data_IF_797786023919
#
_entry.id   IF_797786023919
#
_cell.length_a   1.000
_cell.length_b   1.000
_cell.length_c   1.000
_cell.angle_alpha   90.00
_cell.angle_beta   90.00
_cell.angle_gamma   90.00
#
_symmetry.space_group_name_H-M   'P 1'
#
loop_
_entity.id
_entity.type
_entity.pdbx_description
1 polymer ?
#
# COMPACT_ATOMS: atom_id res chain seq x y z
N UNK A 1 14.40 23.70 13.42
CA UNK A 1 13.19 22.72 12.34
C UNK A 1 12.50 23.79 11.48
N UNK A 2 12.05 23.74 10.22
CA UNK A 2 11.41 24.56 9.25
C UNK A 2 10.35 23.95 10.14
N UNK A 3 8.93 25.59 10.58
CA UNK A 3 7.67 25.63 10.76
C UNK A 3 6.92 25.33 9.42
N UNK A 4 5.37 25.34 9.54
CA UNK A 4 4.29 25.88 8.73
C UNK A 4 4.48 26.87 8.38
N UNK A 5 4.63 27.76 9.07
CA UNK A 5 4.88 29.22 8.94
C UNK A 5 6.19 29.69 8.14
N UNK A 6 7.07 28.90 8.35
CA UNK A 6 8.67 29.42 7.30
C UNK A 6 8.47 28.98 5.86
N UNK A 7 7.45 28.06 5.25
CA UNK A 7 7.47 27.56 3.78
C UNK A 7 6.58 28.17 3.36
N UNK A 8 5.38 28.33 3.78
CA UNK A 8 4.48 29.07 2.77
C UNK A 8 3.19 28.60 2.17
N UNK A 9 2.37 28.81 1.66
CA UNK A 9 1.65 27.72 0.81
C UNK A 9 0.08 27.96 1.03
N UNK A 10 0.24 28.31 2.54
CA UNK A 10 -1.00 28.62 3.22
C UNK A 10 -1.95 27.04 3.37
N UNK A 11 -3.39 27.34 3.68
CA UNK A 11 -4.52 26.15 3.66
C UNK A 11 -4.49 25.44 2.29
N UNK A 12 -4.58 24.16 2.06
CA UNK A 12 -5.31 23.76 0.60
C UNK A 12 -3.46 23.14 -0.01
N UNK A 13 -2.49 23.91 0.13
CA UNK A 13 -0.88 23.02 -0.39
C UNK A 13 -0.35 21.79 0.63
N UNK A 14 -1.46 21.74 1.73
CA UNK A 14 -0.47 20.48 2.55
C UNK A 14 -1.48 19.28 2.90
N UNK A 15 -0.91 18.57 3.23
CA UNK A 15 -1.63 17.15 3.85
C UNK A 15 -1.39 17.07 5.42
N UNK A 16 -2.74 17.08 6.34
CA UNK A 16 -2.80 17.14 7.80
C UNK A 16 -2.02 15.71 7.93
N UNK A 17 -1.38 15.57 8.64
CA UNK A 17 -0.87 14.08 9.23
C UNK A 17 -1.37 13.61 10.37
N UNK A 18 -1.85 14.84 11.02
CA UNK A 18 -2.23 14.79 12.55
C UNK A 18 -1.38 15.42 13.96
N UNK A 19 -1.46 15.19 14.56
CA UNK A 19 -1.01 15.78 16.06
C UNK A 19 0.37 14.47 16.70
N UNK A 20 1.27 15.08 17.49
CA UNK A 20 2.18 14.50 17.63
C UNK A 20 2.32 15.25 19.45
N UNK A 21 1.50 15.10 20.43
CA UNK A 21 1.01 16.04 21.27
C UNK A 21 0.39 17.13 20.84
N UNK A 22 1.00 18.49 21.58
CA UNK A 22 0.57 19.76 20.83
C UNK A 22 1.26 20.57 19.51
N UNK A 23 1.88 19.61 18.77
CA UNK A 23 2.28 19.85 17.68
C UNK A 23 1.39 19.13 16.49
N UNK A 24 0.83 20.04 15.38
CA UNK A 24 0.45 19.63 14.55
C UNK A 24 1.22 19.27 13.21
N UNK A 25 1.12 18.07 12.05
CA UNK A 25 2.27 17.28 11.73
C UNK A 25 1.70 17.64 10.10
N UNK A 26 2.23 17.72 9.23
CA UNK A 26 2.03 17.91 7.59
C UNK A 26 2.94 17.57 6.45
N UNK A 27 2.24 17.18 5.49
CA UNK A 27 3.17 16.79 4.41
C UNK A 27 3.13 17.49 3.25
N UNK A 28 3.96 18.29 2.26
CA UNK A 28 3.80 19.04 1.30
C UNK A 28 4.46 18.50 0.52
N UNK A 29 4.05 18.64 -0.91
CA UNK A 29 5.00 18.42 -2.72
C UNK A 29 5.85 19.33 -2.08
N UNK A 30 7.44 18.81 -2.57
CA UNK A 30 8.61 19.51 -2.52
C UNK A 30 8.35 20.79 -3.78
N UNK A 31 7.63 20.65 -4.79
CA UNK A 31 7.34 21.41 -6.02
C UNK A 31 6.40 22.63 -5.72
N UNK A 32 6.36 22.46 -4.25
CA UNK A 32 4.55 24.16 -4.01
C UNK A 32 5.51 24.67 -2.91
N UNK A 33 7.13 24.42 -2.67
CA UNK A 33 7.68 25.41 -1.54
C UNK A 33 9.33 25.31 -1.82
N UNK A 34 9.59 26.42 -1.38
CA UNK A 34 11.01 27.32 -1.84
C UNK A 34 12.01 26.39 -0.87
N UNK A 35 11.54 25.28 -0.26
CA UNK A 35 12.69 24.66 0.50
C UNK A 35 13.33 23.79 0.10
N UNK A 36 14.72 23.58 -0.10
CA UNK A 36 15.64 22.80 -0.70
C UNK A 36 16.21 21.48 0.62
N UNK A 37 15.78 20.73 0.01
CA UNK A 37 15.94 19.61 1.35
C UNK A 37 17.63 19.08 0.93
N UNK A 38 18.40 19.17 2.14
CA UNK A 38 19.28 18.26 2.03
C UNK A 38 20.09 17.15 2.06
N UNK A 39 18.84 16.23 1.61
CA UNK A 39 18.86 14.55 1.42
C UNK A 39 17.66 14.29 1.12
N UNK A 40 17.44 13.01 0.15
CA UNK A 40 16.17 12.09 -0.59
C UNK A 40 16.66 10.84 0.25
N UNK A 41 15.49 10.29 0.33
CA UNK A 41 15.66 8.60 1.49
C UNK A 41 14.28 7.79 0.60
N UNK A 42 14.57 7.15 0.30
CA UNK A 42 13.52 6.12 -0.37
C UNK A 42 13.04 5.85 1.01
N UNK A 43 11.38 6.01 0.94
CA UNK A 43 10.38 5.58 1.83
C UNK A 43 10.42 4.11 2.69
N UNK A 44 10.83 2.93 1.77
CA UNK A 44 10.62 1.87 2.13
C UNK A 44 11.83 1.31 2.66
N UNK A 45 13.23 1.54 2.46
CA UNK A 45 14.32 1.59 3.31
C UNK A 45 14.48 2.38 4.00
N UNK A 46 14.18 3.37 4.39
CA UNK A 46 13.71 4.29 5.57
C UNK A 46 12.79 3.69 6.56
N UNK A 47 11.37 3.24 6.10
CA UNK A 47 10.34 2.63 7.00
C UNK A 47 10.44 1.17 7.71
N UNK A 48 11.94 0.63 7.44
CA UNK A 48 12.55 -0.79 8.14
C UNK A 48 13.25 -0.11 9.39
N UNK A 49 13.97 1.38 9.08
CA UNK A 49 14.56 1.39 10.40
C UNK A 49 14.10 2.89 11.35
N UNK A 50 12.94 2.98 10.96
CA UNK A 50 12.51 4.37 11.76
C UNK A 50 11.38 4.02 13.13
N UNK A 51 11.61 4.98 13.72
CA UNK A 51 10.43 3.99 14.80
C UNK A 51 8.88 4.50 14.16
N UNK A 52 8.41 3.15 14.80
CA UNK A 52 7.02 2.89 14.32
C UNK A 52 5.74 4.17 13.61
N UNK A 53 5.84 5.28 14.49
CA UNK A 53 5.25 6.25 14.78
C UNK A 53 5.56 7.48 13.55
N UNK A 54 6.80 7.34 13.46
CA UNK A 54 7.20 8.12 12.03
C UNK A 54 7.22 7.48 10.85
N UNK A 55 7.45 6.44 10.54
CA UNK A 55 7.12 5.22 9.60
C UNK A 55 5.47 4.74 9.12
N UNK A 56 4.64 5.45 10.23
CA UNK A 56 3.19 5.58 9.88
C UNK A 56 3.12 6.76 9.60
N UNK A 57 3.60 7.96 10.24
CA UNK A 57 2.94 9.09 9.42
C UNK A 57 3.28 9.52 7.79
N UNK A 58 4.40 8.99 7.38
CA UNK A 58 5.42 9.13 6.40
C UNK A 58 4.70 8.14 4.98
N UNK A 59 3.99 7.24 5.44
CA UNK A 59 3.54 5.58 4.99
C UNK A 59 2.24 6.67 4.43
N UNK A 60 1.12 7.42 5.69
CA UNK A 60 0.04 8.25 5.48
C UNK A 60 0.26 9.26 3.94
N UNK A 61 1.44 9.96 4.62
CA UNK A 61 1.79 10.90 3.77
C UNK A 61 2.00 10.55 2.35
N UNK A 62 2.37 9.74 2.33
CA UNK A 62 2.79 9.10 1.08
C UNK A 62 1.85 8.55 -0.09
N UNK A 63 0.77 8.00 0.84
CA UNK A 63 -0.46 7.53 0.44
C UNK A 63 -1.46 8.79 -0.14
N UNK A 64 -1.27 9.36 0.54
CA UNK A 64 -2.27 10.79 0.51
C UNK A 64 -1.78 11.99 -0.89
N UNK A 65 -0.40 11.88 -0.85
CA UNK A 65 0.43 12.56 -1.69
C UNK A 65 0.18 11.94 -3.34
N UNK A 66 -0.04 10.67 -2.91
CA UNK A 66 -0.55 9.54 -4.31
C UNK A 66 -1.81 10.15 -4.89
N UNK A 67 -2.56 10.06 -4.08
CA UNK A 67 -3.93 9.40 -4.12
C UNK A 67 -4.51 11.16 -4.84
N UNK A 68 -3.91 12.67 -4.21
CA UNK A 68 -4.32 13.67 -4.59
C UNK A 68 -3.64 13.99 -6.42
N UNK A 69 -2.12 13.46 -6.69
CA UNK A 69 -1.66 13.10 -7.71
C UNK A 69 -2.90 12.81 -8.68
N UNK A 70 -3.41 11.57 -8.01
CA UNK A 70 -4.61 10.65 -9.13
C UNK A 70 -5.97 11.50 -9.16
N UNK A 71 -6.23 11.85 -8.06
CA UNK A 71 -7.53 12.42 -8.08
C UNK A 71 -7.84 13.77 -8.73
N UNK A 72 -6.78 14.17 -9.39
CA UNK A 72 -6.92 15.93 -10.13
C UNK A 72 -9.01 16.02 -10.43
N UNK A 73 -9.41 15.10 -11.15
CA UNK A 73 -10.84 15.47 -11.72
C UNK A 73 -11.66 14.64 -11.34
N UNK A 74 -13.16 14.82 -11.60
CA UNK A 74 -13.91 13.95 -10.79
C UNK A 74 -14.42 12.98 -11.58
N UNK A 75 -14.67 11.30 -11.42
CA UNK A 75 -14.66 10.23 -12.52
C UNK A 75 -16.25 10.17 -12.66
N UNK A 76 -16.80 11.25 -12.09
CA UNK A 76 -18.43 11.23 -12.69
C UNK A 76 -18.69 12.29 -13.71
N UNK A 77 -18.31 13.45 -13.54
CA UNK A 77 -18.37 14.32 -14.27
C UNK A 77 -17.36 15.01 -15.23
N UNK A 78 -15.80 14.64 -14.86
CA UNK A 78 -14.95 15.59 -15.48
C UNK A 78 -14.24 16.46 -14.51
N UNK A 79 -15.74 17.49 -13.65
CA UNK A 79 -14.88 18.47 -13.52
C UNK A 79 -13.55 18.75 -12.32
N UNK A 80 -12.91 19.61 -11.95
CA UNK A 80 -11.53 19.82 -11.27
C UNK A 80 -12.38 19.21 -9.48
N UNK A 81 -11.45 18.58 -9.17
CA UNK A 81 -11.34 18.07 -7.50
C UNK A 81 -10.46 19.00 -6.73
N UNK A 82 -11.41 20.00 -5.53
CA UNK A 82 -10.59 20.77 -4.25
C UNK A 82 -10.46 19.79 -3.35
N UNK A 83 -9.33 19.70 -2.92
CA UNK A 83 -9.24 19.18 -1.00
C UNK A 83 -9.53 20.19 -0.18
N UNK A 84 -10.02 19.29 0.78
CA UNK A 84 -10.79 19.59 2.07
C UNK A 84 -10.59 18.63 3.33
N UNK A 85 -10.85 19.16 4.39
CA UNK A 85 -10.44 18.42 5.80
C UNK A 85 -9.09 18.33 5.56
N UNK A 86 -8.17 18.98 5.87
CA UNK A 86 -7.18 18.23 6.00
C UNK A 86 -6.45 17.33 4.42
N UNK A 87 -6.72 17.99 3.63
CA UNK A 87 -6.69 17.18 2.50
C UNK A 87 -7.41 15.80 2.28
N UNK A 88 -8.06 15.35 3.20
CA UNK A 88 -8.66 13.94 3.62
C UNK A 88 -9.95 13.41 2.10
N UNK A 89 -9.89 14.88 1.94
CA UNK A 89 -11.46 14.70 1.06
C UNK A 89 -11.52 15.19 -0.12
N UNK A 90 -11.68 14.95 -1.16
CA UNK A 90 -11.85 15.37 -2.10
C UNK A 90 -13.04 16.10 -3.46
N UNK A 91 -13.41 17.30 -3.22
CA UNK A 91 -14.55 17.78 -3.59
C UNK A 91 -14.60 18.31 -5.19
N UNK A 92 -15.65 17.86 -5.95
CA UNK A 92 -16.16 17.98 -7.24
C UNK A 92 -16.58 19.49 -7.04
N UNK A 93 -15.77 20.44 -7.83
CA UNK A 93 -16.45 21.97 -7.68
C UNK A 93 -17.65 22.32 -8.93
N UNK A 94 -18.10 20.74 -9.62
CA UNK A 94 -19.01 21.26 -10.46
C UNK A 94 -20.55 20.04 -9.64
N UNK A 95 -20.28 18.98 -9.38
CA UNK A 95 -21.06 18.30 -9.32
C UNK A 95 -21.16 18.39 -8.21
N UNK A 96 -20.13 18.46 -6.92
CA UNK A 96 -20.21 18.42 -5.12
C UNK A 96 -20.05 16.80 -4.82
N UNK A 97 -19.90 16.07 -5.93
CA UNK A 97 -19.56 14.57 -5.52
C UNK A 97 -18.16 14.72 -4.72
N UNK A 98 -18.13 14.01 -3.46
CA UNK A 98 -17.18 13.69 -2.91
C UNK A 98 -16.10 12.41 -3.14
N UNK A 99 -15.07 12.53 -3.08
CA UNK A 99 -13.89 11.40 -3.26
C UNK A 99 -12.81 11.35 -1.97
N UNK A 100 -12.86 10.23 -1.69
CA UNK A 100 -12.04 9.85 -0.59
C UNK A 100 -10.48 9.05 -0.85
N UNK A 101 -9.67 8.72 -0.22
CA UNK A 101 -8.43 8.23 -0.32
C UNK A 101 -8.74 6.36 -1.20
N UNK A 102 -8.19 6.03 -1.72
CA UNK A 102 -8.64 4.85 -2.31
C UNK A 102 -7.45 4.14 -1.53
N UNK A 103 -7.72 2.77 -1.16
CA UNK A 103 -6.55 1.86 -0.17
C UNK A 103 -7.69 0.62 -1.35
N UNK A 104 -6.25 -0.33 -1.47
CA UNK A 104 -6.62 -1.40 -2.14
C UNK A 104 -5.89 -2.69 -1.25
N UNK A 105 -6.87 -3.36 -0.74
CA UNK A 105 -6.59 -4.63 0.22
C UNK A 105 -5.85 -5.73 -0.78
N UNK A 106 -4.96 -6.37 -0.52
CA UNK A 106 -4.13 -7.64 -1.10
C UNK A 106 -3.65 -8.41 -0.27
N UNK A 107 -4.18 -9.49 -0.29
CA UNK A 107 -3.49 -10.68 0.94
C UNK A 107 -1.84 -10.77 0.82
N UNK A 108 -1.33 -11.13 2.06
CA UNK A 108 0.03 -11.78 1.85
C UNK A 108 -0.17 -13.65 2.31
N UNK A 109 0.45 -14.52 1.97
CA UNK A 109 0.22 -15.59 2.54
C UNK A 109 1.34 -16.61 2.71
N UNK A 110 2.03 -16.98 4.33
CA UNK A 110 2.55 -18.35 3.89
C UNK A 110 1.52 -19.58 4.04
N UNK A 111 2.40 -19.84 2.70
CA UNK A 111 1.41 -21.09 2.59
C UNK A 111 2.53 -22.79 3.01
N UNK A 112 2.16 -23.45 4.32
CA UNK A 112 3.23 -24.85 4.59
C UNK A 112 2.23 -25.74 4.57
N UNK A 113 3.00 -26.62 4.16
CA UNK A 113 2.63 -28.37 4.07
C UNK A 113 3.76 -29.19 4.31
N UNK A 114 3.74 -30.35 5.86
CA UNK A 114 4.68 -31.20 6.27
C UNK A 114 6.01 -30.49 6.40
N UNK A 115 5.84 -28.49 7.21
CA UNK A 115 7.07 -28.00 7.64
C UNK A 115 7.96 -27.69 6.48
N UNK A 116 7.79 -27.55 5.56
CA UNK A 116 7.69 -26.92 3.76
C UNK A 116 7.16 -25.58 4.03
N UNK A 117 7.48 -24.51 3.17
CA UNK A 117 7.18 -22.95 3.12
C UNK A 117 6.96 -23.15 2.06
N UNK A 118 6.04 -22.80 0.88
CA UNK A 118 6.13 -22.65 -0.60
C UNK A 118 6.23 -20.84 -0.84
N UNK A 119 7.38 -20.77 -1.22
CA UNK A 119 8.18 -19.55 -1.63
C UNK A 119 7.90 -19.35 -3.76
N UNK A 120 7.57 -18.11 -3.86
CA UNK A 120 7.56 -17.52 -5.50
C UNK A 120 8.94 -16.73 -5.40
N UNK A 121 9.22 -16.57 -6.52
CA UNK A 121 9.80 -15.03 -7.45
C UNK A 121 9.30 -14.57 -8.74
N UNK A 122 9.82 -13.35 -8.78
CA UNK A 122 9.25 -12.67 -10.27
C UNK A 122 10.58 -12.47 -10.77
N UNK A 123 10.59 -12.99 -12.30
CA UNK A 123 11.60 -12.41 -13.13
C UNK A 123 12.69 -10.97 -12.65
N UNK A 124 12.15 -10.30 -12.61
CA UNK A 124 12.82 -8.79 -12.68
C UNK A 124 13.36 -8.71 -10.85
N UNK A 125 13.04 -9.78 -10.22
CA UNK A 125 13.75 -9.93 -8.90
C UNK A 125 15.51 -10.19 -8.50
N UNK A 126 16.06 -9.75 -7.68
CA UNK A 126 17.56 -10.41 -8.00
C UNK A 126 17.49 -11.91 -7.68
N UNK A 127 18.74 -12.61 -8.29
CA UNK A 127 18.67 -13.71 -7.70
C UNK A 127 18.30 -14.69 -6.88
N UNK A 128 17.77 -15.59 -6.42
CA UNK A 128 17.35 -16.51 -5.45
C UNK A 128 17.40 -16.03 -4.72
N UNK A 129 16.31 -14.13 -5.08
CA UNK A 129 15.23 -13.81 -3.63
C UNK A 129 13.87 -14.43 -4.12
N UNK A 130 13.23 -14.95 -3.08
CA UNK A 130 11.82 -15.60 -2.35
C UNK A 130 11.27 -15.03 -2.04
N UNK A 131 10.02 -15.02 -2.27
CA UNK A 131 8.88 -14.10 -0.72
C UNK A 131 7.76 -15.35 -1.07
N UNK A 132 7.16 -15.29 0.37
CA UNK A 132 5.31 -15.61 0.11
C UNK A 132 4.59 -14.96 -0.82
N UNK A 133 3.41 -15.53 -1.32
CA UNK A 133 2.66 -15.14 -2.16
C UNK A 133 1.56 -13.63 -1.59
N UNK A 134 1.50 -13.15 -2.76
CA UNK A 134 0.22 -12.32 -2.58
C UNK A 134 -0.60 -11.83 -3.78
N UNK A 135 -1.43 -11.25 -3.27
CA UNK A 135 -2.24 -11.05 -4.81
C UNK A 135 -3.79 -9.65 -4.26
N UNK A 136 -3.91 -9.23 -5.04
CA UNK A 136 -5.54 -8.09 -5.17
C UNK A 136 -6.72 -8.98 -4.32
N UNK A 137 -7.21 -8.27 -3.76
CA UNK A 137 -8.71 -8.91 -3.65
C UNK A 137 -9.51 -8.43 -4.50
N UNK A 138 -9.95 -9.41 -5.47
CA UNK A 138 -11.17 -8.69 -6.30
C UNK A 138 -12.63 -8.44 -5.87
N UNK A 139 -13.61 -7.38 -6.40
CA UNK A 139 -14.73 -7.14 -5.96
C UNK A 139 -15.74 -8.79 -5.73
N UNK A 140 -16.15 -8.64 -4.82
CA UNK A 140 -17.10 -10.28 -4.21
C UNK A 140 -16.38 -11.11 -3.44
N UNK A 141 -14.60 -10.36 -3.40
CA UNK A 141 -14.30 -11.93 -2.47
C UNK A 141 -13.94 -11.63 -1.01
N UNK A 142 -14.21 -12.51 -0.36
CA UNK A 142 -13.45 -12.20 1.00
C UNK A 142 -12.09 -12.56 0.97
N UNK A 143 -11.30 -12.31 2.17
CA UNK A 143 -9.58 -12.52 1.87
C UNK A 143 -9.22 -13.88 1.65
N UNK A 144 -10.48 -14.20 2.60
CA UNK A 144 -9.75 -16.13 2.59
C UNK A 144 -9.93 -16.77 0.96
N UNK A 145 -11.31 -16.32 0.47
CA UNK A 145 -11.08 -16.71 -1.17
C UNK A 145 -10.19 -16.07 -1.77
N UNK A 146 -9.31 -14.74 -1.90
CA UNK A 146 -8.47 -14.50 -2.43
C UNK A 146 -7.31 -15.05 -2.27
N UNK A 147 -7.33 -15.60 -0.76
CA UNK A 147 -5.65 -16.08 -0.30
C UNK A 147 -5.83 -17.75 -0.99
N UNK A 148 -7.04 -18.30 -1.34
CA UNK A 148 -7.24 -19.76 -2.10
C UNK A 148 -6.91 -19.28 -3.81
N UNK A 149 -7.76 -18.57 -4.42
CA UNK A 149 -7.17 -17.70 -5.49
C UNK A 149 -5.93 -17.53 -6.23
N UNK A 150 -5.52 -16.53 -5.53
CA UNK A 150 -3.92 -16.32 -5.57
C UNK A 150 -2.87 -17.08 -5.37
N UNK A 151 -2.86 -18.50 -4.51
CA UNK A 151 -1.71 -19.28 -4.57
C UNK A 151 -2.66 -20.17 -5.43
N UNK A 152 -3.50 -20.82 -5.71
CA UNK A 152 -3.98 -21.69 -6.83
C UNK A 152 -3.40 -20.85 -8.10
N UNK A 153 -3.92 -19.73 -8.34
CA UNK A 153 -3.49 -19.03 -9.89
C UNK A 153 -2.20 -19.23 -10.05
N UNK A 154 -1.22 -18.99 -9.25
CA UNK A 154 0.40 -18.45 -9.28
C UNK A 154 0.85 -19.76 -8.92
N UNK A 155 0.86 -20.57 -8.56
CA UNK A 155 1.52 -21.87 -8.31
C UNK A 155 0.72 -23.51 -8.15
N UNK A 156 -0.52 -23.02 -8.51
CA UNK A 156 -1.65 -24.81 -8.52
C UNK A 156 -1.72 -25.06 -7.44
N UNK A 157 -1.25 -24.82 -6.01
CA UNK A 157 -1.01 -25.65 -4.92
C UNK A 157 -2.71 -25.23 -4.23
N UNK A 158 -2.87 -25.97 -3.60
CA UNK A 158 -4.72 -25.95 -3.23
C UNK A 158 -4.65 -25.48 -1.73
N UNK A 159 -5.16 -24.45 -1.34
CA UNK A 159 -4.96 -24.15 0.11
C UNK A 159 -6.35 -25.55 1.08
N UNK A 160 -6.37 -25.30 1.91
CA UNK A 160 -7.24 -26.24 2.54
C UNK A 160 -8.04 -25.71 3.57
N UNK A 161 -7.11 -24.66 4.26
CA UNK A 161 -7.15 -23.69 5.71
C UNK A 161 -6.49 -22.38 5.77
N UNK A 162 -6.47 -21.49 6.05
CA UNK A 162 -6.47 -20.29 5.89
C UNK A 162 -6.35 -19.57 7.62
N UNK A 163 -5.59 -18.83 7.94
CA UNK A 163 -6.14 -17.96 9.05
C UNK A 163 -5.40 -16.85 8.77
N UNK A 164 -6.07 -15.37 9.52
CA UNK A 164 -5.35 -13.74 9.51
C UNK A 164 -4.72 -14.04 11.11
N UNK A 165 -3.42 -13.13 10.20
CA UNK A 165 -2.36 -13.06 11.35
C UNK A 165 -2.08 -11.43 11.75
N UNK A 166 -2.76 -10.21 10.59
CA UNK A 166 -2.32 -8.79 11.38
C UNK A 166 -2.59 -8.43 9.69
N UNK A 167 -2.37 -7.18 9.59
CA UNK A 167 -2.36 -6.20 8.24
C UNK A 167 -1.27 -5.07 8.83
N UNK A 168 -0.85 -4.64 7.54
CA UNK A 168 0.25 -3.41 7.51
C UNK A 168 0.10 -2.41 6.28
N UNK A 169 -0.41 -1.35 6.06
CA UNK A 169 -0.22 -0.66 5.13
C UNK A 169 0.86 -0.25 4.26
N UNK A 170 0.89 -0.61 3.09
CA UNK A 170 1.97 -0.74 2.15
C UNK A 170 1.20 0.50 1.14
N UNK A 171 1.75 2.16 1.00
CA UNK A 171 1.50 2.98 0.30
C UNK A 171 2.14 3.16 -0.90
N UNK A 172 2.37 1.96 -1.54
CA UNK A 172 3.79 2.18 -2.67
C UNK A 172 2.70 1.34 -4.02
N UNK A 173 1.62 1.41 -4.64
CA UNK A 173 1.59 3.43 -4.62
C UNK A 173 0.16 3.86 -3.51
N UNK A 174 -0.76 2.25 -2.95
CA UNK A 174 -1.51 2.90 -2.24
C UNK A 174 -2.39 1.02 -1.42
N UNK A 175 -1.97 0.42 -0.93
CA UNK A 175 -2.21 -1.05 -0.90
C UNK A 175 -2.67 -0.72 1.02
N UNK A 176 -3.54 -1.51 1.20
CA UNK A 176 -3.47 -2.66 2.49
C UNK A 176 -3.04 -4.15 2.73
N UNK A 177 -1.73 -4.23 2.76
CA UNK A 177 -1.29 -5.92 2.61
C UNK A 177 -2.44 -6.64 4.19
N UNK A 178 -2.97 -8.10 3.72
CA UNK A 178 -3.35 -8.36 4.66
C UNK A 178 -2.93 -9.95 4.82
N UNK A 179 -2.09 -9.92 5.94
CA UNK A 179 -1.57 -11.13 6.26
C UNK A 179 -1.93 -12.21 6.47
N UNK A 180 -1.72 -13.18 6.16
CA UNK A 180 -2.15 -14.97 6.43
C UNK A 180 -1.35 -15.70 6.66
N UNK A 181 -1.49 -16.96 6.72
CA UNK A 181 -0.94 -18.49 6.86
C UNK A 181 -2.06 -19.00 6.31
N UNK A 182 -1.42 -19.95 6.01
CA UNK A 182 -2.53 -21.25 5.16
C UNK A 182 -2.10 -22.65 5.09
N UNK A 183 -2.54 -23.59 5.34
CA UNK A 183 -2.59 -24.79 4.75
C UNK A 183 -2.57 -25.55 3.54
N UNK A 184 -1.46 -26.03 3.07
CA UNK A 184 -1.90 -26.85 1.49
C UNK A 184 -1.96 -28.39 1.33
N UNK A 185 -2.51 -28.85 0.64
CA UNK A 185 -1.89 -29.92 0.02
C UNK A 185 -0.75 -30.13 -0.48
N UNK A 186 -0.71 -31.60 -0.59
CA UNK A 186 0.55 -31.86 -1.35
C UNK A 186 0.97 -31.90 -2.74
N UNK A 187 0.76 -30.90 -3.38
CA UNK A 187 0.79 -30.96 -4.66
C UNK A 187 2.05 -30.10 -4.96
N UNK A 188 2.61 -30.66 -6.24
CA UNK A 188 3.79 -29.87 -6.70
C UNK A 188 3.37 -28.20 -7.30
N UNK A 189 4.39 -27.62 -7.20
CA UNK A 189 3.94 -26.06 -7.42
C UNK A 189 4.31 -26.03 -9.17
N UNK A 190 3.66 -25.42 -9.39
CA UNK A 190 4.18 -24.93 -11.08
C UNK A 190 3.45 -23.66 -11.26
N UNK A 191 4.34 -23.10 -12.45
CA UNK A 191 3.93 -21.42 -12.42
C UNK A 191 3.17 -21.17 -13.69
N UNK A 192 2.61 -20.26 -13.37
CA UNK A 192 1.62 -19.97 -14.85
C UNK A 192 2.45 -18.70 -15.78
N UNK A 193 3.32 -18.19 -15.38
CA UNK A 193 3.88 -17.13 -16.20
C UNK A 193 4.04 -15.90 -15.46
N UNK A 194 3.22 -15.73 -14.39
CA UNK A 194 2.98 -14.67 -13.68
C UNK A 194 4.44 -14.89 -12.25
N UNK A 195 4.52 -16.00 -11.61
CA UNK A 195 5.87 -16.01 -11.50
C UNK A 195 6.99 -16.66 -12.07
N UNK A 196 8.40 -16.21 -12.00
CA UNK A 196 9.39 -17.11 -12.77
C UNK A 196 9.81 -18.47 -12.00
N UNK A 197 9.59 -18.91 -10.29
CA UNK A 197 9.85 -19.85 -9.69
C UNK A 197 8.99 -19.98 -8.91
N UNK A 198 8.50 -20.80 -8.20
CA UNK A 198 7.51 -21.27 -7.51
C UNK A 198 8.14 -22.99 -6.53
N UNK A 199 8.35 -23.07 -5.74
CA UNK A 199 8.92 -24.31 -4.90
C UNK A 199 8.49 -24.53 -3.11
N UNK A 200 8.71 -25.50 -2.88
CA UNK A 200 8.85 -25.82 -1.50
C UNK A 200 10.42 -25.82 -1.00
N UNK A 201 10.31 -24.89 0.03
CA UNK A 201 11.57 -24.99 0.92
C UNK A 201 11.50 -25.53 2.11
#
# INVERSE_FOLDING_TARGET
ALTGADIGGGPGAAIFLGLRGDQAWFSVEAANVTVSSPRRLDLRQAALLWPMADATAFSYARGMSYWHSRTRFCGVCGGAVAFARGGFVGRCAQCSTEHYPRVDPAVIVAVENQGRLLLGRQSNWAPRRYSVLAGFVEPGETFEQTVVREVHEESKVRVTACQYLGSQPWPFPGALMVGFRAQAQDDLPTVNGELEDARWF
#
